data_IF_182171851900
#
_entry.id   IF_182171851900
#
_cell.length_a   1.000
_cell.length_b   1.000
_cell.length_c   1.000
_cell.angle_alpha   90.00
_cell.angle_beta   90.00
_cell.angle_gamma   90.00
#
_symmetry.space_group_name_H-M   'P 1'
#
loop_
_entity.id
_entity.type
_entity.pdbx_description
1 polymer ?
#
# COMPACT_ATOMS: atom_id res chain seq x y z
N UNK A 1 -79.63 -1.26 2.54
CA UNK A 1 -79.30 -0.88 1.49
C UNK A 1 -77.26 -0.97 1.23
N UNK A 2 -76.54 -1.83 0.60
CA UNK A 2 -75.22 -1.89 0.45
C UNK A 2 -74.87 -1.08 -0.60
N UNK A 3 -73.74 -0.75 -0.28
CA UNK A 3 -72.94 0.08 -0.91
C UNK A 3 -71.81 -0.92 -1.30
N UNK A 4 -72.22 -1.39 -2.73
CA UNK A 4 -71.08 -2.73 -3.61
C UNK A 4 -71.14 -1.64 -5.02
N UNK A 5 -70.39 -0.38 -4.89
CA UNK A 5 -69.77 -0.38 -6.28
C UNK A 5 -68.41 1.21 -6.33
N UNK A 6 -67.32 0.65 -5.31
CA UNK A 6 -66.27 1.81 -5.34
C UNK A 6 -65.22 0.53 -5.94
N UNK A 7 -64.99 -0.11 -7.40
CA UNK A 7 -63.82 -0.68 -7.70
C UNK A 7 -62.93 0.25 -7.48
N UNK A 8 -61.28 0.29 -6.73
CA UNK A 8 -60.67 1.16 -7.01
C UNK A 8 -60.28 1.20 -8.70
N UNK A 9 -60.06 2.55 -8.83
CA UNK A 9 -59.40 2.91 -10.31
C UNK A 9 -57.96 2.80 -10.29
N UNK A 10 -57.42 1.98 -10.55
CA UNK A 10 -55.82 1.33 -10.89
C UNK A 10 -55.45 2.28 -11.43
N UNK A 11 -54.93 3.90 -11.43
CA UNK A 11 -54.29 4.79 -12.17
C UNK A 11 -52.99 3.46 -12.69
N UNK A 12 -52.71 3.31 -14.15
CA UNK A 12 -51.59 3.04 -14.51
C UNK A 12 -50.39 4.18 -14.32
N UNK A 13 -49.41 4.31 -13.31
CA UNK A 13 -48.82 5.10 -13.63
C UNK A 13 -47.92 4.70 -14.94
N UNK A 14 -48.05 5.29 -15.88
CA UNK A 14 -46.66 5.50 -17.16
C UNK A 14 -45.66 5.62 -16.49
N UNK A 15 -44.82 4.71 -16.56
CA UNK A 15 -43.42 4.58 -16.67
C UNK A 15 -42.60 5.38 -17.41
N UNK A 16 -41.65 6.10 -16.96
CA UNK A 16 -40.11 6.74 -17.75
C UNK A 16 -40.16 6.12 -19.26
N UNK A 17 -40.56 6.82 -20.18
CA UNK A 17 -40.43 6.75 -21.77
C UNK A 17 -38.35 5.99 -21.93
N UNK A 18 -38.39 5.03 -22.20
CA UNK A 18 -37.16 4.01 -22.33
C UNK A 18 -35.93 4.64 -22.94
N UNK A 19 -36.19 6.03 -23.63
CA UNK A 19 -35.45 7.00 -23.85
C UNK A 19 -35.03 7.62 -22.35
N UNK A 20 -35.88 8.69 -21.98
CA UNK A 20 -35.98 9.28 -20.21
C UNK A 20 -35.08 8.30 -19.07
N UNK A 21 -35.30 6.51 -19.57
CA UNK A 21 -34.25 6.13 -18.43
C UNK A 21 -32.90 5.56 -18.50
N UNK A 22 -32.89 6.05 -20.33
CA UNK A 22 -31.47 5.67 -20.80
C UNK A 22 -30.36 7.09 -20.40
N UNK A 23 -31.16 8.10 -20.93
CA UNK A 23 -30.63 9.15 -20.29
C UNK A 23 -30.60 9.22 -18.83
N UNK A 24 -31.07 9.25 -18.08
CA UNK A 24 -30.84 9.40 -16.64
C UNK A 24 -30.11 8.38 -16.03
N UNK A 25 -29.95 7.23 -16.55
CA UNK A 25 -28.93 5.75 -16.48
C UNK A 25 -27.32 6.13 -17.01
N UNK A 26 -27.24 7.16 -18.49
CA UNK A 26 -26.22 7.46 -18.91
C UNK A 26 -25.62 9.04 -18.09
N UNK A 27 -26.33 9.55 -17.59
CA UNK A 27 -26.36 10.81 -16.84
C UNK A 27 -25.43 9.99 -15.60
N UNK A 28 -26.10 9.38 -14.71
CA UNK A 28 -25.96 8.58 -13.61
C UNK A 28 -24.62 8.36 -13.62
N UNK A 29 -23.93 7.37 -14.38
CA UNK A 29 -22.64 7.01 -15.26
C UNK A 29 -22.03 7.83 -15.35
N UNK A 30 -22.51 8.99 -16.04
CA UNK A 30 -20.97 9.82 -16.52
C UNK A 30 -20.73 10.57 -14.94
N UNK A 31 -21.84 11.26 -13.65
CA UNK A 31 -21.30 11.31 -12.63
C UNK A 31 -20.51 10.53 -11.90
N UNK A 32 -20.70 9.34 -11.75
CA UNK A 32 -19.83 8.02 -10.91
C UNK A 32 -18.81 8.39 -11.72
N UNK A 33 -18.64 8.03 -13.15
CA UNK A 33 -17.35 8.15 -13.83
C UNK A 33 -16.60 9.31 -13.23
N UNK A 34 -16.95 10.44 -13.34
CA UNK A 34 -16.67 12.16 -13.11
C UNK A 34 -15.82 12.06 -12.02
N UNK A 35 -16.58 11.45 -10.32
CA UNK A 35 -16.08 11.77 -9.56
C UNK A 35 -15.05 10.83 -8.93
N UNK A 36 -15.26 9.34 -9.36
CA UNK A 36 -14.48 8.27 -9.36
C UNK A 36 -12.69 8.94 -9.65
N UNK A 37 -12.75 9.47 -11.20
CA UNK A 37 -11.47 10.22 -11.90
C UNK A 37 -11.08 11.29 -11.02
N UNK A 38 -12.25 12.04 -10.41
CA UNK A 38 -11.49 13.07 -9.29
C UNK A 38 -10.86 12.94 -8.04
N UNK A 39 -11.80 11.27 -7.70
CA UNK A 39 -11.05 10.36 -6.39
C UNK A 39 -9.63 10.13 -6.82
N UNK A 40 -9.43 9.13 -8.14
CA UNK A 40 -8.31 8.96 -8.61
C UNK A 40 -7.27 10.02 -8.39
N UNK A 41 -7.40 10.73 -9.11
CA UNK A 41 -6.79 11.81 -9.00
C UNK A 41 -6.02 12.54 -7.81
N UNK A 42 -6.93 12.98 -6.98
CA UNK A 42 -6.42 13.17 -5.85
C UNK A 42 -5.91 12.35 -5.05
N UNK A 43 -6.34 10.65 -5.24
CA UNK A 43 -5.89 10.48 -3.89
C UNK A 43 -4.87 9.39 -4.42
N UNK A 44 -4.77 9.27 -5.49
CA UNK A 44 -3.48 8.30 -6.36
C UNK A 44 -2.35 8.38 -6.26
N UNK A 45 -2.06 10.11 -5.89
CA UNK A 45 -0.55 10.71 -5.88
C UNK A 45 -0.01 10.04 -4.56
N UNK A 46 -1.10 9.94 -3.20
CA UNK A 46 -0.22 9.82 -2.07
C UNK A 46 -1.69 8.57 -1.34
N UNK A 47 -0.93 7.48 -1.70
CA UNK A 47 -1.20 6.02 -1.25
C UNK A 47 -1.98 6.56 0.57
N UNK A 48 -2.96 5.83 0.79
CA UNK A 48 -2.87 6.05 2.31
C UNK A 48 -2.36 5.42 3.41
N UNK A 49 -1.52 4.62 2.88
CA UNK A 49 -0.10 4.00 3.39
C UNK A 49 1.07 4.78 3.24
N UNK A 50 1.38 5.67 2.40
CA UNK A 50 2.75 6.18 1.37
C UNK A 50 3.87 6.54 2.57
N UNK A 51 4.00 6.58 3.34
CA UNK A 51 4.88 6.55 4.76
C UNK A 51 5.46 5.20 5.35
N UNK A 52 4.88 4.53 5.13
CA UNK A 52 4.93 3.29 5.92
C UNK A 52 5.31 2.49 4.59
N UNK A 53 4.99 2.82 3.77
CA UNK A 53 4.99 1.79 2.30
C UNK A 53 6.86 2.70 2.04
N UNK A 54 7.24 3.83 2.22
CA UNK A 54 8.31 4.19 2.34
C UNK A 54 9.36 3.86 2.91
N UNK A 55 8.85 3.74 4.66
CA UNK A 55 9.78 3.29 5.72
C UNK A 55 10.17 1.93 4.94
N UNK A 56 9.26 1.39 4.87
CA UNK A 56 9.07 -0.61 4.60
C UNK A 56 10.17 -0.88 3.23
N UNK A 57 9.93 0.31 2.47
CA UNK A 57 10.34 0.13 0.68
C UNK A 57 12.17 0.72 1.46
N UNK A 58 12.76 1.40 2.11
CA UNK A 58 13.92 1.69 2.58
C UNK A 58 14.35 0.49 3.74
N UNK A 59 13.87 0.15 4.19
CA UNK A 59 14.15 -0.95 5.44
C UNK A 59 14.61 -2.58 4.33
N UNK A 60 13.42 -2.97 3.50
CA UNK A 60 13.75 -3.73 2.76
C UNK A 60 15.01 -3.78 1.65
N UNK A 61 15.27 -2.76 1.77
CA UNK A 61 16.26 -2.35 0.50
C UNK A 61 17.81 -2.53 1.05
N UNK A 62 17.95 -1.93 2.23
CA UNK A 62 18.95 -1.86 3.14
C UNK A 62 18.74 -3.67 3.76
N UNK A 63 18.21 -4.28 3.96
CA UNK A 63 18.33 -5.55 4.47
C UNK A 63 18.65 -6.44 3.10
N UNK A 64 18.09 -6.57 1.61
CA UNK A 64 18.90 -7.01 0.83
C UNK A 64 20.10 -6.63 0.23
N UNK A 65 20.31 -5.62 0.20
CA UNK A 65 22.11 -5.06 0.40
C UNK A 65 23.15 -5.26 0.95
N UNK A 66 22.61 -5.67 2.44
CA UNK A 66 23.34 -6.26 3.75
C UNK A 66 22.90 -7.41 3.09
N UNK A 67 22.52 -8.65 3.09
CA UNK A 67 22.26 -9.63 2.73
C UNK A 67 23.18 -9.97 1.63
N UNK A 68 23.24 -9.35 0.74
CA UNK A 68 24.11 -9.60 -0.77
C UNK A 68 25.42 -9.31 -0.40
N UNK A 69 26.16 -8.52 0.58
CA UNK A 69 27.37 -8.50 1.13
C UNK A 69 27.63 -9.34 2.39
N UNK A 70 28.08 -10.39 2.38
CA UNK A 70 28.74 -11.27 3.06
C UNK A 70 29.95 -10.54 3.90
N UNK A 71 30.58 -9.81 3.65
CA UNK A 71 31.74 -8.97 4.45
C UNK A 71 31.32 -8.10 5.14
N UNK A 72 29.82 -7.77 5.78
CA UNK A 72 29.56 -6.67 6.13
C UNK A 72 29.89 -5.28 6.00
N UNK A 73 30.63 -4.92 4.82
CA UNK A 73 30.94 -3.65 4.53
C UNK A 73 29.73 -3.23 4.30
N UNK A 74 28.77 -3.63 3.61
CA UNK A 74 27.56 -2.46 3.01
C UNK A 74 26.91 -2.30 4.75
N UNK A 75 27.03 -2.91 5.42
CA UNK A 75 25.90 -2.44 6.89
C UNK A 75 26.96 -1.25 7.55
N UNK A 76 27.97 -1.45 7.16
CA UNK A 76 28.83 -0.54 7.58
C UNK A 76 29.08 0.55 7.00
N UNK A 77 28.97 1.18 5.65
CA UNK A 77 28.56 1.52 4.85
C UNK A 77 27.21 2.69 5.21
N UNK A 78 26.21 1.58 5.17
CA UNK A 78 25.14 2.46 5.62
C UNK A 78 25.02 2.94 6.78
N UNK A 79 25.22 2.43 7.95
CA UNK A 79 25.55 2.98 9.23
C UNK A 79 26.55 4.34 9.55
N UNK A 80 27.75 4.33 8.71
CA UNK A 80 27.80 5.62 8.34
C UNK A 80 27.31 6.53 7.48
N UNK A 81 26.38 6.95 7.15
CA UNK A 81 25.54 7.32 6.41
C UNK A 81 24.97 7.11 4.58
N UNK A 82 25.49 6.05 4.43
CA UNK A 82 25.02 5.45 2.85
C UNK A 82 23.94 5.22 3.00
N UNK A 83 22.52 5.65 3.30
CA UNK A 83 21.43 5.44 3.38
C UNK A 83 21.14 6.55 2.77
N UNK A 84 21.40 7.83 2.71
CA UNK A 84 21.32 9.03 1.53
C UNK A 84 22.02 8.94 0.02
N UNK A 85 22.91 8.01 0.10
CA UNK A 85 23.04 7.88 -1.30
C UNK A 85 22.31 7.08 -1.98
N UNK A 86 21.82 5.92 -1.15
CA UNK A 86 20.98 4.61 -1.38
C UNK A 86 19.35 5.01 -1.58
N UNK A 87 19.05 6.35 -0.99
CA UNK A 87 18.11 7.02 -1.28
C UNK A 87 17.91 7.26 -2.66
N UNK A 88 18.71 8.02 -3.21
CA UNK A 88 18.79 8.63 -4.65
C UNK A 88 18.76 7.45 -5.59
N UNK A 89 19.70 6.68 -5.39
CA UNK A 89 20.25 5.30 -6.47
C UNK A 89 19.18 4.08 -6.58
N UNK A 90 18.48 4.03 -4.94
CA UNK A 90 17.53 2.76 -5.33
C UNK A 90 16.30 3.12 -4.40
N UNK A 91 16.27 4.21 -4.20
CA UNK A 91 15.17 4.98 -3.35
C UNK A 91 13.29 4.88 -4.14
N UNK A 92 14.04 5.09 -5.39
CA UNK A 92 12.83 5.60 -6.43
C UNK A 92 11.52 6.22 -5.99
N UNK A 93 10.07 6.22 -6.57
CA UNK A 93 9.14 6.81 -6.17
C UNK A 93 8.65 6.71 -4.70
N UNK A 94 9.10 5.53 -3.93
CA UNK A 94 8.86 5.07 -2.22
C UNK A 94 9.32 6.09 -1.65
N UNK A 95 10.69 6.53 -2.19
CA UNK A 95 11.60 7.42 -1.75
C UNK A 95 11.43 9.11 -1.69
N UNK A 96 10.92 9.01 -3.24
CA UNK A 96 10.63 10.58 -3.60
C UNK A 96 9.20 10.77 -2.99
N UNK A 97 8.38 9.97 -2.30
CA UNK A 97 6.68 10.71 -2.21
C UNK A 97 7.49 11.00 -0.18
N UNK A 98 8.14 10.22 0.34
CA UNK A 98 8.48 10.58 1.98
C UNK A 98 9.72 9.87 2.13
N UNK A 99 10.77 11.39 1.72
CA UNK A 99 12.31 10.43 1.84
C UNK A 99 12.99 10.46 3.59
N UNK A 100 12.05 10.92 4.36
CA UNK A 100 12.59 10.96 5.63
C UNK A 100 12.04 9.37 6.23
N UNK A 101 11.06 9.16 5.81
CA UNK A 101 10.45 7.87 6.26
C UNK A 101 11.21 6.82 5.88
N UNK A 102 11.53 6.39 4.26
CA UNK A 102 12.61 5.93 3.73
C UNK A 102 13.97 5.93 4.57
N UNK A 103 14.67 7.11 4.47
CA UNK A 103 15.94 7.16 5.23
C UNK A 103 15.63 6.31 6.80
N UNK A 104 14.85 6.47 7.33
CA UNK A 104 14.28 5.66 8.80
C UNK A 104 14.56 4.49 8.49
N UNK A 105 13.54 4.22 7.72
CA UNK A 105 13.39 2.52 7.37
C UNK A 105 15.11 1.99 7.13
N UNK A 106 15.87 2.87 6.28
CA UNK A 106 17.01 1.91 5.71
C UNK A 106 17.99 2.03 6.94
N UNK A 107 17.64 3.27 7.87
CA UNK A 107 18.74 3.15 9.06
C UNK A 107 18.85 2.29 9.87
N UNK A 108 16.82 2.09 10.46
CA UNK A 108 16.65 0.94 11.30
C UNK A 108 17.02 0.12 10.58
N UNK A 109 17.00 -0.30 9.37
CA UNK A 109 17.59 -1.98 9.15
C UNK A 109 18.97 -2.35 8.67
N UNK A 110 19.97 -0.67 9.18
CA UNK A 110 21.36 -0.80 9.21
C UNK A 110 21.22 -1.24 10.69
N UNK A 111 20.65 -0.28 11.81
CA UNK A 111 21.38 -0.92 12.66
C UNK A 111 20.91 -2.00 13.73
N UNK A 112 19.57 -3.27 12.56
CA UNK A 112 18.76 -4.40 13.37
C UNK A 112 19.24 -5.07 13.13
N UNK A 113 20.15 -4.88 11.76
CA UNK A 113 20.36 -6.30 10.72
C UNK A 113 22.16 -7.03 11.76
N UNK A 114 22.74 -7.39 12.41
CA UNK A 114 24.16 -8.40 12.43
C UNK A 114 23.33 -9.94 11.58
N UNK A 115 23.47 -10.05 10.26
CA UNK A 115 22.76 -11.07 9.43
C UNK A 115 23.54 -12.21 9.89
N UNK A 116 24.76 -11.54 9.70
CA UNK A 116 25.74 -12.77 10.25
C UNK A 116 25.79 -14.04 11.16
N UNK A 117 24.51 -13.52 12.26
CA UNK A 117 24.62 -14.89 13.31
C UNK A 117 23.01 -15.55 13.17
N UNK A 118 22.63 -15.41 11.93
CA UNK A 118 21.07 -16.03 11.63
C UNK A 118 20.16 -15.62 12.76
N UNK A 119 20.55 -14.41 13.70
CA UNK A 119 19.45 -13.79 14.89
C UNK A 119 18.22 -13.62 14.13
N UNK A 120 17.11 -13.29 14.11
CA UNK A 120 16.23 -13.28 13.89
C UNK A 120 16.43 -11.55 14.15
N UNK A 121 16.22 -10.54 12.97
CA UNK A 121 15.81 -9.32 13.16
C UNK A 121 14.94 -8.63 13.63
N UNK A 122 14.90 -8.17 14.77
CA UNK A 122 13.44 -7.46 16.00
C UNK A 122 12.54 -7.01 15.12
N UNK A 123 11.41 -6.82 15.40
CA UNK A 123 10.05 -6.04 14.95
C UNK A 123 10.34 -5.26 14.83
N UNK A 124 10.60 -4.33 12.82
CA UNK A 124 10.67 -3.10 12.94
C UNK A 124 10.01 -2.28 13.77
N UNK A 125 10.50 -1.32 14.65
CA UNK A 125 9.89 -0.02 15.40
C UNK A 125 9.08 1.06 14.25
N UNK A 126 8.26 0.13 14.17
CA UNK A 126 7.08 1.36 13.30
C UNK A 126 6.68 0.27 12.29
N UNK A 127 6.85 -0.99 11.88
CA UNK A 127 5.99 -1.60 11.36
C UNK A 127 4.59 -1.53 11.47
N UNK A 128 3.73 -1.33 10.97
CA UNK A 128 2.15 -1.95 11.14
C UNK A 128 1.88 -3.50 10.39
N UNK A 129 2.84 -4.15 9.53
CA UNK A 129 2.47 -5.47 8.98
C UNK A 129 3.72 -6.24 8.71
N UNK A 130 4.68 -5.61 8.62
CA UNK A 130 6.09 -6.80 8.64
C UNK A 130 6.43 -7.51 9.87
N UNK A 131 5.83 -8.45 9.75
CA UNK A 131 6.14 -9.43 10.46
C UNK A 131 7.36 -10.35 9.48
N UNK A 132 8.36 -10.85 10.17
CA UNK A 132 9.01 -12.01 9.74
C UNK A 132 10.56 -12.02 8.75
N UNK A 133 10.86 -10.66 8.47
CA UNK A 133 11.67 -10.36 7.51
C UNK A 133 12.57 -10.48 8.48
N UNK A 134 12.96 -11.94 8.17
CA UNK A 134 14.26 -12.61 9.08
C UNK A 134 15.14 -12.63 7.93
N UNK A 135 16.51 -12.01 8.06
CA UNK A 135 17.91 -12.93 7.61
C UNK A 135 17.95 -14.21 7.88
N UNK A 136 17.21 -15.16 7.00
CA UNK A 136 18.07 -16.37 6.84
C UNK A 136 19.20 -15.97 6.01
N UNK A 137 19.96 -16.95 6.62
CA UNK A 137 21.22 -16.43 6.16
C UNK A 137 21.85 -18.00 4.67
N UNK A 138 20.09 -18.70 4.92
CA UNK A 138 20.44 -19.79 4.02
C UNK A 138 18.90 -19.98 3.11
N UNK A 139 18.18 -19.51 3.82
CA UNK A 139 16.54 -19.89 2.79
C UNK A 139 16.58 -18.40 2.31
N UNK A 140 16.22 -18.20 1.19
CA UNK A 140 15.62 -17.00 0.35
C UNK A 140 14.31 -16.84 0.87
N UNK A 141 13.34 -16.12 0.50
CA UNK A 141 12.28 -14.95 1.26
C UNK A 141 11.35 -16.11 0.82
N UNK A 142 10.84 -16.66 2.46
CA UNK A 142 9.89 -17.40 2.46
C UNK A 142 8.42 -16.59 3.42
N UNK A 143 7.27 -16.70 2.74
CA UNK A 143 6.34 -16.25 3.16
C UNK A 143 6.09 -17.34 4.78
N UNK A 144 5.40 -16.28 5.78
CA UNK A 144 5.04 -17.34 7.02
C UNK A 144 3.94 -18.36 6.97
N UNK A 145 4.30 -19.66 6.79
CA UNK A 145 2.90 -20.48 6.45
C UNK A 145 2.36 -20.26 7.61
N UNK A 146 0.86 -20.10 7.87
CA UNK A 146 0.43 -20.17 9.38
C UNK A 146 0.35 -21.38 9.44
N UNK A 147 0.99 -21.90 10.93
CA UNK A 147 0.84 -22.73 11.50
C UNK A 147 -0.52 -22.78 11.80
N UNK A 148 -0.90 -23.97 11.64
CA UNK A 148 -2.43 -24.89 12.42
C UNK A 148 -2.46 -25.30 13.65
#
# INVERSE_FOLDING_TARGET
MVLLDQAPEYVSHQGPSRRNLLIALAAGIAVCLGIGAVAVSKFNDKPLFHDQVAYEGGYVVALAGMKADPTGRTQDFLKNGGCEQWRGEQGGAKAEGSPEQWLRGCRDAAADGDCRKGQAVAKPKGSAGIRGLVCDSNKGVKKPTAAQ
#
